data_IF_515060124282
#
_entry.id   IF_515060124282
#
_cell.length_a   1.000
_cell.length_b   1.000
_cell.length_c   1.000
_cell.angle_alpha   90.00
_cell.angle_beta   90.00
_cell.angle_gamma   90.00
#
_symmetry.space_group_name_H-M   'P 1'
#
loop_
_entity.id
_entity.type
_entity.pdbx_description
1 polymer ?
#
# COMPACT_ATOMS: atom_id res chain seq x y z
N UNK A 1 -4.35 -7.70 -19.39
CA UNK A 1 -3.77 -8.09 -17.50
C UNK A 1 -2.63 -7.63 -17.71
N UNK A 2 -1.84 -6.95 -16.57
CA UNK A 2 -0.22 -6.64 -16.67
C UNK A 2 0.65 -7.64 -15.78
N UNK A 3 1.46 -8.58 -15.48
CA UNK A 3 2.41 -8.94 -14.99
C UNK A 3 3.65 -8.57 -14.38
N UNK A 4 3.80 -8.51 -13.55
CA UNK A 4 5.14 -7.75 -12.65
C UNK A 4 6.01 -8.97 -11.91
N UNK A 5 6.62 -10.22 -12.83
CA UNK A 5 7.26 -11.22 -11.79
C UNK A 5 8.47 -10.85 -11.65
N UNK A 6 9.14 -9.81 -11.82
CA UNK A 6 10.00 -9.17 -11.21
C UNK A 6 10.38 -8.18 -11.03
N UNK A 7 9.16 -7.61 -9.93
CA UNK A 7 8.76 -6.00 -9.75
C UNK A 7 10.34 -5.53 -9.11
N UNK A 8 11.22 -4.18 -9.22
CA UNK A 8 11.98 -3.70 -9.23
C UNK A 8 11.58 -2.88 -7.70
N UNK A 9 9.96 -2.04 -7.91
CA UNK A 9 9.58 -1.23 -6.77
C UNK A 9 8.39 -1.45 -6.71
N UNK A 10 7.63 -2.13 -5.45
CA UNK A 10 5.92 -2.35 -5.21
C UNK A 10 5.68 -0.87 -3.70
N UNK A 11 5.10 0.24 -4.05
CA UNK A 11 4.78 1.40 -3.17
C UNK A 11 3.47 1.28 -2.82
N UNK A 12 3.24 1.77 -1.42
CA UNK A 12 2.20 2.77 -1.53
C UNK A 12 2.78 4.23 -1.66
N UNK A 13 1.47 4.78 -2.06
CA UNK A 13 1.45 6.27 -1.76
C UNK A 13 0.20 7.08 -1.36
N UNK A 14 0.11 8.50 -1.11
CA UNK A 14 -0.99 9.13 -0.86
C UNK A 14 -1.07 10.46 -1.62
N UNK A 15 -1.91 10.72 -2.65
CA UNK A 15 -2.24 11.44 -3.55
C UNK A 15 -3.48 12.40 -3.02
N UNK A 16 -3.00 13.63 -3.57
CA UNK A 16 -4.21 14.59 -2.96
C UNK A 16 -3.77 15.59 -1.69
N UNK A 17 -4.73 16.45 -1.45
CA UNK A 17 -4.19 17.19 -0.23
C UNK A 17 -5.04 16.91 1.10
N UNK A 18 -4.12 16.86 2.51
CA UNK A 18 -4.59 16.42 3.45
C UNK A 18 -6.45 16.22 3.42
N UNK A 19 -7.21 15.43 3.83
CA UNK A 19 -8.60 15.41 4.59
C UNK A 19 -9.18 14.76 2.75
N UNK A 20 -8.25 14.49 1.58
CA UNK A 20 -9.01 13.78 0.62
C UNK A 20 -7.82 13.13 0.11
N UNK A 21 -7.07 12.62 0.72
CA UNK A 21 -6.14 11.81 0.34
C UNK A 21 -6.88 10.42 -0.20
N UNK A 22 -5.96 10.28 -1.61
CA UNK A 22 -6.45 9.05 -2.21
C UNK A 22 -5.10 8.07 -2.23
N UNK A 23 -5.50 6.76 -1.44
CA UNK A 23 -4.30 5.88 -1.89
C UNK A 23 -4.18 5.44 -3.41
N UNK A 24 -3.05 5.27 -3.90
CA UNK A 24 -2.25 4.45 -4.45
C UNK A 24 -1.50 3.17 -3.94
N UNK A 25 -1.56 1.91 -5.04
CA UNK A 25 -0.12 0.93 -5.26
C UNK A 25 0.73 1.22 -6.77
N UNK A 26 1.42 1.77 -6.47
CA UNK A 26 2.52 1.87 -7.55
C UNK A 26 3.42 0.78 -7.51
N UNK A 27 3.54 -0.32 -8.60
CA UNK A 27 4.03 -0.83 -9.23
C UNK A 27 5.57 -0.77 -10.47
N UNK A 28 6.38 -0.73 -10.85
CA UNK A 28 7.55 -0.63 -11.45
C UNK A 28 8.65 -1.77 -11.43
N UNK A 29 8.75 -2.22 -12.68
CA UNK A 29 9.94 -3.24 -13.59
C UNK A 29 9.99 -2.55 -14.87
N UNK A 30 11.48 -2.19 -14.90
CA UNK A 30 12.46 -1.65 -15.33
C UNK A 30 11.32 -0.82 -15.87
N UNK A 31 11.50 -0.35 -17.86
CA UNK A 31 10.69 0.81 -18.05
C UNK A 31 8.84 0.85 -17.69
N UNK A 32 8.04 -0.50 -17.57
CA UNK A 32 7.20 -1.09 -17.17
C UNK A 32 6.39 -0.58 -15.86
N UNK A 33 5.35 0.62 -16.01
CA UNK A 33 4.93 0.74 -14.28
C UNK A 33 3.31 0.66 -14.63
N UNK A 34 2.41 0.71 -13.24
CA UNK A 34 1.27 0.62 -13.69
C UNK A 34 1.02 1.41 -11.77
N UNK A 35 -0.06 2.19 -11.95
CA UNK A 35 -0.68 2.45 -10.37
C UNK A 35 -1.79 2.09 -10.37
N UNK A 36 -2.27 1.86 -9.11
CA UNK A 36 -3.92 1.49 -9.08
C UNK A 36 -3.91 1.99 -7.93
N UNK A 37 -5.54 2.35 -7.40
CA UNK A 37 -6.43 2.94 -6.91
C UNK A 37 -6.86 1.77 -5.72
N UNK A 38 -6.34 2.60 -4.23
CA UNK A 38 -6.24 1.58 -2.99
C UNK A 38 -7.39 1.96 -2.12
N UNK A 39 -8.48 1.45 -1.22
CA UNK A 39 -9.02 2.09 0.03
C UNK A 39 -7.86 1.70 0.94
N UNK A 40 -7.58 3.16 1.63
CA UNK A 40 -6.67 3.05 3.26
C UNK A 40 -7.09 1.83 3.72
N UNK A 41 -8.31 1.07 4.51
CA UNK A 41 -7.95 0.29 4.87
C UNK A 41 -7.61 -1.24 4.09
N UNK A 42 -7.48 -1.14 3.19
CA UNK A 42 -7.24 -2.24 2.27
C UNK A 42 -6.04 -2.26 2.31
N UNK A 43 -4.78 -1.04 1.80
CA UNK A 43 -3.32 -0.74 2.19
C UNK A 43 -2.92 -1.36 2.91
N UNK A 44 -3.71 -1.21 4.60
CA UNK A 44 -2.96 -1.61 6.01
C UNK A 44 -3.19 -3.13 5.92
N UNK A 45 -4.94 -3.55 5.54
CA UNK A 45 -4.82 -5.19 5.42
C UNK A 45 -3.91 -6.18 4.52
N UNK A 46 -3.19 -5.86 3.53
CA UNK A 46 -2.61 -6.31 2.81
C UNK A 46 -1.02 -6.16 3.26
N UNK A 47 -0.94 -4.95 4.13
CA UNK A 47 0.23 -5.37 4.94
C UNK A 47 0.98 -6.20 5.76
N UNK A 48 -0.37 -6.08 6.45
CA UNK A 48 -0.53 -7.01 7.38
C UNK A 48 -0.74 -8.16 7.28
N UNK A 49 -1.21 -9.03 6.07
CA UNK A 49 -1.45 -9.70 5.33
C UNK A 49 -0.13 -10.96 5.06
N UNK A 50 1.01 -9.70 4.37
CA UNK A 50 2.00 -9.88 4.07
C UNK A 50 2.58 -10.13 5.24
N UNK A 51 2.83 -9.58 6.45
CA UNK A 51 3.50 -9.72 7.80
C UNK A 51 3.16 -11.25 8.18
N UNK A 52 2.24 -11.54 7.86
CA UNK A 52 1.69 -12.94 8.66
C UNK A 52 2.26 -14.17 7.67
N UNK A 53 1.86 -13.78 6.16
CA UNK A 53 2.27 -14.64 5.08
C UNK A 53 4.06 -14.69 5.28
N UNK A 54 4.68 -13.71 5.24
CA UNK A 54 6.50 -13.96 5.44
C UNK A 54 6.55 -15.11 6.74
N UNK A 55 6.13 -14.43 8.11
CA UNK A 55 6.08 -15.19 9.49
C UNK A 55 5.99 -16.92 9.06
N UNK A 56 4.39 -16.78 8.47
CA UNK A 56 4.20 -18.57 8.43
C UNK A 56 4.73 -19.51 7.34
N UNK A 57 5.63 -18.50 6.42
CA UNK A 57 6.25 -19.58 5.23
C UNK A 57 7.70 -19.60 5.26
N UNK A 58 7.74 -18.45 6.55
CA UNK A 58 9.73 -18.15 6.65
C UNK A 58 9.79 -19.49 8.12
N UNK A 59 9.00 -19.90 8.80
CA UNK A 59 8.73 -20.82 9.51
C UNK A 59 8.83 -22.49 9.32
N UNK A 60 7.83 -22.74 8.21
CA UNK A 60 7.84 -23.98 7.15
C UNK A 60 9.56 -23.80 6.11
N UNK A 61 10.02 -22.78 6.06
CA UNK A 61 10.84 -22.95 4.98
C UNK A 61 10.63 -22.68 3.85
N UNK A 62 9.07 -22.31 3.55
CA UNK A 62 9.14 -21.93 2.38
C UNK A 62 9.12 -20.70 1.52
N UNK A 63 9.17 -19.84 2.19
CA UNK A 63 10.37 -18.55 1.99
C UNK A 63 11.58 -18.15 2.23
N UNK A 64 12.52 -17.77 1.65
CA UNK A 64 13.99 -17.25 2.54
C UNK A 64 13.71 -16.28 3.18
N UNK A 65 14.20 -16.26 4.37
CA UNK A 65 14.12 -15.28 5.62
C UNK A 65 14.38 -13.77 4.90
N UNK A 66 13.62 -12.75 5.09
CA UNK A 66 13.19 -11.31 4.59
C UNK A 66 14.70 -10.80 4.99
N UNK A 67 15.26 -10.36 4.23
CA UNK A 67 16.17 -8.81 4.72
C UNK A 67 15.83 -7.88 5.85
N UNK A 68 16.70 -7.87 6.99
CA UNK A 68 16.47 -6.38 7.42
C UNK A 68 16.86 -5.11 6.23
N UNK A 69 15.87 -4.86 5.81
CA UNK A 69 16.47 -3.32 5.18
C UNK A 69 15.39 -2.48 6.03
N UNK A 70 15.64 -0.95 6.00
CA UNK A 70 15.18 0.35 6.05
C UNK A 70 13.84 -0.01 4.82
N UNK A 71 12.81 0.70 5.85
CA UNK A 71 11.41 0.88 5.08
C UNK A 71 11.92 2.46 4.06
N UNK A 72 11.72 1.99 2.64
CA UNK A 72 11.74 3.04 1.51
C UNK A 72 10.49 3.92 1.33
N UNK A 73 10.95 5.28 1.69
CA UNK A 73 10.40 6.15 1.77
C UNK A 73 10.38 7.38 0.30
N UNK A 74 11.39 6.64 -0.61
CA UNK A 74 11.11 7.58 -1.45
C UNK A 74 9.89 8.20 -2.45
N UNK A 75 9.68 9.59 -2.83
CA UNK A 75 8.23 9.66 -3.50
C UNK A 75 8.09 8.75 -4.50
N UNK A 76 6.45 8.66 -4.87
CA UNK A 76 6.28 8.09 -6.04
C UNK A 76 6.84 8.89 -7.28
N UNK A 77 7.00 7.50 -8.89
CA UNK A 77 7.79 7.76 -9.66
C UNK A 77 6.51 8.59 -10.66
N UNK A 78 6.81 9.59 -11.16
CA UNK A 78 5.94 10.76 -12.10
C UNK A 78 6.15 10.21 -13.59
N UNK A 79 4.88 10.45 -14.04
CA UNK A 79 3.88 10.21 -13.92
C UNK A 79 3.08 9.63 -13.19
N UNK A 80 2.20 9.70 -12.20
CA UNK A 80 0.90 8.55 -11.56
C UNK A 80 -0.27 8.60 -11.80
N UNK A 81 -0.39 7.96 -12.95
CA UNK A 81 -1.87 7.41 -13.77
C UNK A 81 -2.41 6.44 -12.92
N UNK A 82 -3.30 6.91 -12.51
CA UNK A 82 -4.25 5.53 -11.75
C UNK A 82 -4.94 4.85 -12.74
N UNK A 83 -4.82 3.27 -13.13
CA UNK A 83 -5.18 2.67 -14.25
C UNK A 83 -6.80 1.72 -13.71
N UNK A 84 -7.29 1.90 -12.72
CA UNK A 84 -8.68 1.70 -11.80
C UNK A 84 -8.61 1.60 -10.46
N UNK A 85 -9.56 1.36 -9.57
CA UNK A 85 -8.98 1.82 -8.70
C UNK A 85 -10.02 -0.08 -7.84
N UNK A 86 -8.74 -0.55 -7.27
CA UNK A 86 -9.14 -1.80 -6.43
C UNK A 86 -10.35 -2.29 -5.84
N UNK A 87 -11.14 -2.97 -6.37
CA UNK A 87 -12.81 -3.63 -5.75
C UNK A 87 -12.13 -5.08 -4.96
N UNK A 88 -10.98 -6.04 -5.54
CA UNK A 88 -11.20 -6.99 -5.04
C UNK A 88 -10.13 -7.61 -4.76
N UNK A 89 -8.80 -7.92 -4.27
CA UNK A 89 -7.32 -8.57 -4.15
C UNK A 89 -7.42 -10.01 -3.90
N UNK A 90 -6.76 -10.66 -4.80
CA UNK A 90 -5.88 -12.24 -5.24
C UNK A 90 -5.40 -12.46 -4.54
N UNK A 91 -4.69 -13.56 -3.75
CA UNK A 91 -3.42 -13.55 -3.04
C UNK A 91 -3.40 -15.56 -3.15
N UNK A 92 -2.53 -15.41 -3.76
CA UNK A 92 -1.31 -16.76 -3.98
C UNK A 92 0.35 -16.59 -2.82
N UNK A 93 0.60 -18.15 -2.26
CA UNK A 93 2.03 -18.03 -2.22
C UNK A 93 2.44 -19.04 -3.12
N UNK A 94 3.28 -18.52 -3.89
CA UNK A 94 4.16 -19.18 -5.11
C UNK A 94 5.11 -19.51 -4.43
N UNK A 95 5.19 -20.77 -3.89
CA UNK A 95 6.64 -21.89 -3.54
C UNK A 95 7.48 -21.80 -4.15
N UNK A 96 7.10 -22.32 -5.23
CA UNK A 96 7.97 -22.91 -6.49
C UNK A 96 9.30 -21.04 -6.78
N UNK A 97 8.32 -19.95 -7.00
CA UNK A 97 9.36 -18.68 -7.10
C UNK A 97 9.83 -18.18 -5.76
N UNK A 98 9.11 -18.57 -4.60
CA UNK A 98 9.76 -18.30 -3.48
C UNK A 98 9.06 -16.30 -3.22
N UNK A 99 7.57 -16.43 -3.37
CA UNK A 99 7.12 -15.13 -3.40
C UNK A 99 5.62 -15.18 -3.05
N UNK A 100 5.03 -13.87 -2.73
CA UNK A 100 3.75 -13.84 -2.27
C UNK A 100 2.69 -13.24 -3.45
N UNK A 101 2.15 -14.02 -4.34
CA UNK A 101 1.53 -13.10 -5.62
C UNK A 101 -0.17 -12.63 -5.20
N UNK A 102 0.21 -11.15 -5.57
CA UNK A 102 -1.22 -10.61 -5.37
C UNK A 102 -1.99 -10.35 -6.63
N UNK A 103 -3.14 -10.11 -6.60
CA UNK A 103 -4.36 -10.03 -8.07
C UNK A 103 -4.94 -8.62 -7.62
N UNK A 104 -4.84 -7.66 -8.26
CA UNK A 104 -5.48 -6.60 -8.19
C UNK A 104 -6.71 -6.88 -9.37
N UNK A 105 -8.03 -6.85 -8.97
CA UNK A 105 -9.28 -6.36 -9.98
C UNK A 105 -9.40 -4.78 -9.95
N UNK A 106 -10.39 -4.69 -10.81
CA UNK A 106 -11.23 -3.33 -10.55
C UNK A 106 -12.81 -3.53 -9.96
N UNK A 107 -12.84 -2.25 -9.41
CA UNK A 107 -14.62 -2.49 -8.52
C UNK A 107 -15.16 -2.56 -10.12
N UNK A 108 -16.32 -2.02 -9.67
CA UNK A 108 -17.88 -2.64 -10.93
C UNK A 108 -18.15 -1.28 -11.34
N UNK A 109 -17.38 -0.15 -10.32
CA UNK A 109 -17.84 1.07 -11.24
C UNK A 109 -16.73 1.23 -12.10
N UNK A 110 -15.39 0.43 -12.57
CA UNK A 110 -14.46 1.17 -13.18
C UNK A 110 -14.29 0.16 -14.05
N UNK A 111 -15.13 -0.36 -14.58
CA UNK A 111 -14.93 -1.76 -15.60
C UNK A 111 -15.34 -0.62 -17.03
N UNK A 112 -14.09 0.26 -17.14
CA UNK A 112 -13.57 0.61 -18.56
C UNK A 112 -13.96 -0.80 -19.64
N UNK A 113 -13.85 -0.32 -20.94
CA UNK A 113 -13.83 -1.37 -21.92
C UNK A 113 -12.91 -2.65 -22.26
N UNK A 114 -12.22 -2.12 -20.85
CA UNK A 114 -10.88 -3.18 -21.40
C UNK A 114 -10.71 -4.26 -19.66
N UNK A 115 -11.01 -4.81 -18.95
CA UNK A 115 -10.92 -5.93 -18.25
C UNK A 115 -9.60 -5.92 -17.77
N UNK A 116 -8.96 -4.71 -16.71
CA UNK A 116 -7.40 -5.01 -16.79
C UNK A 116 -7.29 -5.29 -15.26
N UNK A 117 -6.68 -6.82 -14.82
CA UNK A 117 -6.11 -7.38 -14.11
C UNK A 117 -4.37 -7.09 -13.49
N UNK A 118 -4.30 -6.72 -12.38
CA UNK A 118 -2.19 -5.85 -12.39
C UNK A 118 -1.99 -7.52 -11.34
N UNK A 119 -1.23 -8.38 -11.54
CA UNK A 119 -0.48 -9.08 -10.91
C UNK A 119 0.98 -8.87 -10.23
N UNK A 120 1.31 -9.24 -9.56
CA UNK A 120 2.89 -9.23 -8.91
C UNK A 120 2.94 -10.04 -8.02
N UNK A 121 4.25 -10.38 -8.16
CA UNK A 121 5.18 -11.37 -6.86
C UNK A 121 5.99 -10.32 -6.32
N UNK A 122 5.57 -10.76 -4.93
CA UNK A 122 6.25 -9.69 -3.80
C UNK A 122 7.51 -10.96 -3.19
N UNK A 123 8.56 -10.54 -3.92
CA UNK A 123 9.60 -11.72 -2.53
C UNK A 123 9.88 -11.14 -1.70
N UNK A 124 10.26 -11.69 -0.57
CA UNK A 124 10.65 -11.41 0.89
C UNK A 124 10.83 -10.14 0.93
N UNK A 125 11.98 -9.65 0.53
CA UNK A 125 12.53 -8.10 0.66
C UNK A 125 11.53 -7.34 0.01
N UNK A 126 10.71 -7.15 -1.04
CA UNK A 126 9.95 -6.47 -1.59
C UNK A 126 8.63 -6.51 -0.93
N UNK A 127 8.21 -7.37 -0.42
CA UNK A 127 6.64 -7.75 0.44
C UNK A 127 6.96 -6.93 1.71
N UNK A 128 8.49 -7.15 2.53
CA UNK A 128 8.95 -6.10 3.64
C UNK A 128 8.86 -4.79 3.62
N UNK A 129 9.21 -4.42 2.51
CA UNK A 129 9.03 -3.06 2.30
C UNK A 129 7.93 -2.29 1.76
N UNK A 130 7.12 -3.28 1.45
CA UNK A 130 5.92 -2.63 1.51
C UNK A 130 4.99 -2.57 2.12
N UNK A 131 5.24 -3.84 3.15
CA UNK A 131 4.50 -3.74 4.37
C UNK A 131 4.97 -2.66 5.01
N UNK A 132 6.01 -2.22 5.49
CA UNK A 132 6.24 -1.29 6.35
C UNK A 132 6.06 0.02 5.58
N UNK A 133 6.28 0.09 4.50
CA UNK A 133 5.90 1.99 3.94
C UNK A 133 4.45 2.04 3.98
N UNK A 134 3.66 1.17 3.90
CA UNK A 134 2.22 1.27 3.58
C UNK A 134 2.34 1.97 5.43
N UNK A 135 2.61 1.40 6.25
CA UNK A 135 2.12 1.14 7.34
C UNK A 135 2.39 2.92 8.12
N UNK A 136 3.52 3.50 7.30
CA UNK A 136 3.87 4.63 7.04
C UNK A 136 3.15 5.47 6.75
N UNK A 137 3.12 5.46 5.32
CA UNK A 137 2.18 6.35 4.47
C UNK A 137 0.85 6.73 5.01
N UNK A 138 0.33 5.20 5.44
CA UNK A 138 -1.52 5.52 6.32
C UNK A 138 -1.63 6.37 7.24
N UNK A 139 -0.29 6.04 8.59
CA UNK A 139 -0.17 7.01 9.34
C UNK A 139 0.08 7.91 9.64
N UNK A 140 0.81 8.80 8.14
CA UNK A 140 1.27 10.43 7.69
C UNK A 140 0.15 10.50 6.83
N UNK A 141 -0.59 9.93 6.55
CA UNK A 141 -1.69 10.25 5.33
C UNK A 141 -2.96 11.33 6.25
N UNK A 142 -3.02 11.22 7.85
CA UNK A 142 -3.85 12.29 8.71
C UNK A 142 -2.94 13.32 9.09
N UNK A 143 -4.38 14.11 9.31
CA UNK A 143 -3.95 15.63 9.41
C UNK A 143 -2.84 16.01 10.11
N UNK A 144 -1.76 16.99 10.59
CA UNK A 144 -1.12 16.76 11.69
C UNK A 144 -2.24 18.26 12.62
N UNK A 145 -2.32 17.98 13.79
CA UNK A 145 -3.03 19.13 14.50
C UNK A 145 -2.12 20.18 14.54
N UNK A 146 -2.26 21.26 14.88
CA UNK A 146 -1.84 22.34 14.23
C UNK A 146 -0.94 23.16 15.57
N UNK A 147 -1.62 22.20 16.55
CA UNK A 147 -1.34 22.85 18.19
C UNK A 147 -0.31 21.18 18.66
N UNK A 148 -0.72 20.57 18.70
CA UNK A 148 0.17 19.19 19.24
C UNK A 148 1.16 18.65 18.47
N UNK A 149 1.00 18.80 16.95
CA UNK A 149 1.57 18.02 15.74
C UNK A 149 1.54 16.51 15.77
N UNK A 150 0.03 15.84 17.00
CA UNK A 150 -0.32 14.51 16.55
C UNK A 150 -1.30 14.76 15.25
N UNK A 151 -1.41 13.61 15.04
CA UNK A 151 -2.30 12.71 14.08
C UNK A 151 -3.94 13.20 14.31
N UNK A 152 -4.35 13.63 13.37
CA UNK A 152 -5.89 14.18 13.67
C UNK A 152 -6.60 13.57 12.84
N UNK A 153 -6.81 12.57 13.14
CA UNK A 153 -7.81 11.12 12.48
C UNK A 153 -9.35 12.08 12.01
N UNK A 154 -9.91 11.43 10.85
CA UNK A 154 -11.05 11.93 10.82
C UNK A 154 -12.20 12.57 11.56
N UNK A 155 -12.50 11.16 12.69
CA UNK A 155 -13.55 11.40 13.44
C UNK A 155 -12.93 11.96 14.68
N UNK A 156 -11.69 13.14 13.98
CA UNK A 156 -11.38 14.69 15.62
C UNK A 156 -10.42 13.44 16.04
N UNK A 157 -9.76 14.74 17.21
CA UNK A 157 -8.40 14.49 18.17
C UNK A 157 -8.72 15.34 19.30
N UNK A 158 -8.38 14.49 19.94
CA UNK A 158 -8.42 15.34 21.46
C UNK A 158 -7.22 15.93 21.68
N UNK A 159 -6.89 16.99 21.26
CA UNK A 159 -5.29 17.87 21.61
C UNK A 159 -5.19 18.44 23.09
N UNK A 160 -4.18 17.60 23.55
CA UNK A 160 -4.02 17.69 25.47
C UNK A 160 -3.47 19.67 25.09
N UNK A 161 -2.79 20.07 24.40
CA UNK A 161 -2.84 21.15 24.03
C UNK A 161 -3.10 22.37 23.94
N UNK A 162 -4.52 21.95 23.58
CA UNK A 162 -5.82 22.95 23.32
C UNK A 162 -7.24 22.35 24.29
N UNK A 163 -6.82 22.08 25.75
CA UNK A 163 -7.48 21.31 26.53
C UNK A 163 -8.89 20.67 26.20
N UNK A 164 -8.62 19.69 25.66
CA UNK A 164 -9.28 19.05 24.39
C UNK A 164 -10.59 19.53 23.55
N UNK A 165 -10.31 20.86 22.80
CA UNK A 165 -11.57 21.28 22.27
C UNK A 165 -11.91 20.78 20.87
N UNK A 166 -12.92 20.39 20.54
CA UNK A 166 -13.40 19.17 19.47
C UNK A 166 -14.28 20.27 18.27
N UNK A 167 -13.34 20.88 17.06
CA UNK A 167 -13.42 21.41 16.19
C UNK A 167 -13.13 20.49 14.98
N UNK A 168 -13.34 20.15 14.15
CA UNK A 168 -13.41 19.86 13.06
C UNK A 168 -12.55 21.39 12.57
N UNK A 169 -11.19 20.64 12.27
CA UNK A 169 -9.87 21.36 11.93
C UNK A 169 -9.62 21.77 10.45
N UNK A 170 -10.54 21.33 9.76
CA UNK A 170 -11.21 21.32 7.74
C UNK A 170 -11.99 20.77 7.71
#
# INVERSE_FOLDING_TARGET
MYEFPHPDRVVVGALGPVGERSFVIQIRQGEHMVAVGVQREAALSIARRIDSLLREAAALGWLGEPPETDPELGPLDAPVEVLFNVGAIGWALDTRRGAIQLEFYPDDQDVQEVAAIVQVWLYPGVAKQFAARARIIVATADPSCPFCSQPVHAAGHICPRSNGYRAPLF
#
